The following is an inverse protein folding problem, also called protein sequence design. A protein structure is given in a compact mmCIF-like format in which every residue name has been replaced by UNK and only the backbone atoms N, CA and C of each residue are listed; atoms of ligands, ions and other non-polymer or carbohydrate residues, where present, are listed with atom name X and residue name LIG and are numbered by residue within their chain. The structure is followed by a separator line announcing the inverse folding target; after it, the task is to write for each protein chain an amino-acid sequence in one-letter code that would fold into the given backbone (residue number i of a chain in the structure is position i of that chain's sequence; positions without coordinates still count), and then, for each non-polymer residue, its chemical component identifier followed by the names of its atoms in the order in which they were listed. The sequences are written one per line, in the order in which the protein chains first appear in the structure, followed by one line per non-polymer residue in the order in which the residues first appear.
data_IF_411824220078
#
_entry.id   IF_411824220078
#
_cell.length_a   1.000
_cell.length_b   1.000
_cell.length_c   1.000
_cell.angle_alpha   90.00
_cell.angle_beta   90.00
_cell.angle_gamma   90.00
#
_symmetry.space_group_name_H-M   'P 1'
#
loop_
_entity.id
_entity.type
_entity.pdbx_description
1 polymer ?
#
# COMPACT_ATOMS: atom_id res chain seq x y z
N UNK A 1 -14.15 -3.89 -11.52
CA UNK A 1 -13.98 -3.37 -10.35
C UNK A 1 -13.10 -3.23 -9.82
N UNK A 2 -12.33 -2.34 -8.85
CA UNK A 2 -11.04 -2.21 -7.95
C UNK A 2 -11.01 -0.44 -7.99
N UNK A 3 -9.69 -0.23 -7.09
CA UNK A 3 -9.60 0.89 -6.38
C UNK A 3 -10.01 1.80 -7.49
N UNK A 4 -10.66 2.93 -7.10
CA UNK A 4 -10.79 4.49 -7.67
C UNK A 4 -9.31 5.32 -8.21
N UNK A 5 -9.00 5.89 -9.15
CA UNK A 5 -8.00 6.76 -9.23
C UNK A 5 -7.06 7.34 -8.02
N UNK A 6 -5.96 7.21 -7.26
CA UNK A 6 -5.78 7.84 -6.06
C UNK A 6 -6.29 6.94 -5.09
N UNK A 7 -7.05 5.90 -5.40
CA UNK A 7 -7.71 5.02 -3.99
C UNK A 7 -5.93 4.19 -3.41
N UNK A 8 -6.52 4.38 -2.14
CA UNK A 8 -4.99 3.42 -1.34
C UNK A 8 -5.85 2.13 -0.36
N UNK A 9 -5.17 0.83 -0.55
CA UNK A 9 -5.15 -0.29 0.11
C UNK A 9 -4.25 0.16 1.48
N UNK A 10 -5.48 -0.42 2.80
CA UNK A 10 -4.61 0.51 4.04
C UNK A 10 -4.68 -1.57 4.58
N UNK A 11 -3.56 -1.70 4.98
CA UNK A 11 -3.05 -3.73 5.57
C UNK A 11 -2.64 -2.50 7.12
N UNK A 12 -3.75 -3.13 8.31
CA UNK A 12 -3.14 -2.87 9.52
C UNK A 12 -3.19 -4.28 9.81
N UNK A 13 -2.04 -5.23 10.68
CA UNK A 13 -1.72 -6.02 11.20
C UNK A 13 -0.27 -6.51 12.16
N UNK A 14 -0.68 -7.35 13.13
CA UNK A 14 0.31 -7.85 13.89
C UNK A 14 1.77 -8.44 12.80
N UNK A 15 3.33 -8.15 13.49
CA UNK A 15 4.29 -7.93 12.84
C UNK A 15 5.10 -8.96 13.97
N UNK A 16 6.03 -9.98 13.20
CA UNK A 16 6.81 -11.00 13.89
C UNK A 16 8.28 -10.36 13.88
N UNK A 17 8.97 -10.65 14.41
CA UNK A 17 10.54 -10.16 14.57
C UNK A 17 11.18 -10.78 13.52
N UNK A 18 11.04 -11.69 13.06
CA UNK A 18 11.85 -12.33 11.92
C UNK A 18 10.97 -13.25 11.21
N UNK A 19 10.75 -13.43 9.69
CA UNK A 19 10.22 -14.59 9.35
C UNK A 19 8.78 -14.99 9.85
N UNK A 20 8.24 -15.67 10.10
CA UNK A 20 6.98 -16.00 10.25
C UNK A 20 6.73 -16.65 11.98
N UNK A 21 5.55 -16.42 12.73
CA UNK A 21 5.16 -17.37 14.02
C UNK A 21 3.43 -17.99 13.28
N UNK A 22 3.61 -19.28 13.29
CA UNK A 22 2.00 -20.46 13.37
C UNK A 22 1.49 -20.28 14.48
N UNK A 23 0.27 -19.51 14.93
CA UNK A 23 -0.42 -19.81 16.09
C UNK A 23 -1.20 -21.28 15.89
N UNK A 24 -1.08 -22.26 16.79
CA UNK A 24 -1.71 -23.55 16.55
C UNK A 24 -2.93 -23.25 16.89
N UNK A 25 -3.41 -22.77 18.02
CA UNK A 25 -5.03 -22.65 18.25
C UNK A 25 -5.76 -21.52 17.38
N UNK A 26 -5.77 -20.68 16.94
CA UNK A 26 -6.88 -20.23 15.85
C UNK A 26 -6.26 -20.41 14.72
N UNK A 27 -5.08 -20.88 14.06
CA UNK A 27 -4.37 -21.40 12.86
C UNK A 27 -4.16 -20.34 12.07
N UNK A 28 -3.43 -19.22 12.13
CA UNK A 28 -2.66 -17.83 11.69
C UNK A 28 -1.72 -17.80 11.69
N UNK A 29 -0.89 -16.85 10.73
CA UNK A 29 0.14 -16.36 10.80
C UNK A 29 0.86 -15.60 10.95
N UNK A 30 1.03 -14.93 11.86
CA UNK A 30 1.94 -13.70 11.60
C UNK A 30 3.36 -13.48 11.40
N UNK A 31 3.05 -12.44 9.94
CA UNK A 31 4.68 -12.37 9.18
C UNK A 31 5.69 -11.24 9.56
N UNK A 32 6.66 -11.28 9.37
CA UNK A 32 8.04 -10.14 9.49
C UNK A 32 7.43 -8.91 8.54
N UNK A 33 7.87 -7.87 9.27
CA UNK A 33 7.82 -6.49 8.07
C UNK A 33 8.48 -6.89 6.77
N UNK A 34 9.64 -7.82 6.87
CA UNK A 34 10.55 -8.06 5.33
C UNK A 34 9.73 -8.98 5.04
N UNK A 35 8.34 -9.79 4.85
CA UNK A 35 8.20 -11.01 4.81
C UNK A 35 7.05 -10.33 3.71
N UNK A 36 6.27 -8.80 4.47
CA UNK A 36 5.29 -8.15 4.17
C UNK A 36 5.11 -7.42 2.88
N UNK A 37 6.77 -7.04 3.02
CA UNK A 37 7.33 -6.15 1.64
C UNK A 37 7.58 -7.59 0.70
N UNK A 38 8.04 -8.01 0.60
CA UNK A 38 8.16 -9.20 -0.62
C UNK A 38 6.79 -9.63 -1.19
N UNK A 39 5.90 -9.84 -0.41
CA UNK A 39 4.39 -9.97 -0.58
C UNK A 39 4.00 -8.44 -1.42
N UNK A 40 3.93 -7.89 -1.14
CA UNK A 40 3.52 -6.69 -1.68
C UNK A 40 4.01 -6.34 -3.21
N UNK A 41 5.56 -6.66 -3.48
CA UNK A 41 6.48 -6.69 -4.34
C UNK A 41 5.61 -7.23 -5.37
N UNK A 42 5.39 -8.79 -4.79
CA UNK A 42 4.51 -9.82 -5.58
C UNK A 42 3.44 -9.34 -6.14
N UNK A 43 2.81 -8.98 -5.35
CA UNK A 43 1.69 -8.38 -5.88
C UNK A 43 1.24 -7.08 -6.58
N UNK A 44 2.50 -6.72 -7.00
CA UNK A 44 2.85 -5.22 -7.98
C UNK A 44 2.16 -4.06 -7.04
N UNK A 45 2.45 -4.25 -5.50
CA UNK A 45 1.75 -3.33 -4.55
C UNK A 45 2.73 -2.28 -4.23
N UNK A 46 2.82 -1.27 -3.94
CA UNK A 46 3.66 -0.20 -3.41
C UNK A 46 3.30 0.57 -2.30
N UNK A 47 4.37 0.97 -1.60
CA UNK A 47 3.99 1.18 -0.05
C UNK A 47 4.04 2.87 -0.35
N UNK A 48 2.88 3.90 -0.37
CA UNK A 48 2.81 5.00 -0.34
C UNK A 48 3.15 5.41 0.88
N UNK A 49 3.06 4.78 2.29
CA UNK A 49 3.15 4.84 3.83
C UNK A 49 2.88 3.92 4.32
N UNK A 50 4.16 3.71 5.56
CA UNK A 50 3.72 3.00 6.59
C UNK A 50 3.76 3.47 8.08
N UNK A 51 3.67 2.45 9.19
CA UNK A 51 3.24 3.58 10.32
C UNK A 51 3.48 2.63 11.43
N UNK A 52 4.04 2.36 12.85
CA UNK A 52 3.90 1.58 13.37
C UNK A 52 2.92 2.12 14.68
N UNK A 53 1.77 1.17 15.22
CA UNK A 53 1.10 1.63 16.56
C UNK A 53 1.64 2.17 17.52
N UNK A 54 1.35 3.45 17.79
CA UNK A 54 2.17 3.49 19.36
C UNK A 54 1.51 3.42 20.49
N UNK A 55 2.07 3.43 21.51
CA UNK A 55 1.71 2.96 23.12
C UNK A 55 0.71 1.60 23.06
N UNK A 56 1.34 0.60 22.71
CA UNK A 56 0.92 -0.79 22.17
C UNK A 56 1.87 -1.26 23.70
N UNK A 57 1.31 -2.71 24.35
CA UNK A 57 1.98 -2.93 25.34
C UNK A 57 3.14 -3.90 25.21
N UNK A 58 4.08 -3.76 25.25
CA UNK A 58 5.64 -4.94 24.86
C UNK A 58 5.42 -5.92 24.67
N UNK A 59 4.34 -6.75 25.05
CA UNK A 59 4.34 -7.96 25.54
C UNK A 59 3.59 -8.50 24.31
N UNK A 60 3.37 -7.99 23.57
CA UNK A 60 2.52 -8.52 22.23
C UNK A 60 3.08 -8.35 21.00
N UNK A 61 2.98 -8.74 20.06
CA UNK A 61 3.05 -8.49 18.42
C UNK A 61 3.02 -6.98 18.59
N UNK A 62 4.01 -6.49 17.74
CA UNK A 62 4.11 -5.10 17.52
C UNK A 62 3.05 -4.88 16.21
N UNK A 63 2.00 -3.61 16.36
CA UNK A 63 1.24 -3.79 15.00
C UNK A 63 1.63 -2.29 14.07
N UNK A 64 1.60 -2.71 12.66
CA UNK A 64 1.91 -1.76 11.63
C UNK A 64 1.19 -1.49 10.99
N UNK A 65 0.92 -0.02 10.55
CA UNK A 65 -0.15 0.03 9.06
C UNK A 65 0.55 0.07 7.87
N UNK A 66 0.00 -0.33 6.66
CA UNK A 66 0.60 0.07 5.51
C UNK A 66 -0.48 0.15 4.56
N UNK A 67 -0.42 1.77 4.07
CA UNK A 67 -0.96 2.53 3.05
C UNK A 67 -0.61 2.05 1.59
N UNK A 68 -0.74 1.44 0.56
CA UNK A 68 -0.20 0.68 -0.44
C UNK A 68 -1.19 1.11 -1.57
N UNK A 69 -0.67 1.44 -2.71
CA UNK A 69 -0.97 1.88 -4.00
C UNK A 69 -0.65 0.82 -5.32
N UNK A 70 -1.60 1.07 -6.34
CA UNK A 70 -0.83 -0.08 -7.75
C UNK A 70 0.00 1.12 -8.34
N UNK A 71 -0.15 2.28 -8.61
CA UNK A 71 0.97 3.36 -8.39
C UNK A 71 2.11 3.69 -8.41
N UNK A 72 3.44 3.25 -9.13
CA UNK A 72 4.64 3.81 -8.64
C UNK A 72 5.01 4.95 -8.13
N UNK A 73 5.60 4.89 -6.49
CA UNK A 73 6.12 6.45 -5.83
C UNK A 73 7.06 6.95 -7.06
N UNK A 74 6.77 8.22 -7.68
CA UNK A 74 7.08 8.83 -8.62
C UNK A 74 7.18 8.99 -9.85
N UNK A 75 5.75 8.57 -10.20
CA UNK A 75 4.88 9.32 -11.21
C UNK A 75 3.95 10.15 -10.65
N UNK A 76 4.21 11.05 -9.92
CA UNK A 76 3.23 12.29 -9.46
C UNK A 76 2.55 12.23 -10.22
N UNK A 77 0.93 12.60 -10.11
CA UNK A 77 0.05 12.53 -11.77
C UNK A 77 0.37 13.85 -12.35
N UNK A 78 0.78 13.75 -13.67
CA UNK A 78 0.86 14.48 -14.85
C UNK A 78 -1.15 14.93 -14.84
N UNK A 79 -1.04 16.56 -14.95
CA UNK A 79 -2.31 16.78 -15.03
C UNK A 79 -3.23 16.18 -15.90
N UNK A 80 -4.05 15.82 -16.52
CA UNK A 80 -4.51 15.07 -17.38
C UNK A 80 -4.43 16.53 -18.58
N UNK A 81 -4.16 16.42 -19.64
CA UNK A 81 -4.13 16.96 -21.24
C UNK A 81 -5.60 17.77 -21.06
N UNK A 82 -5.43 18.85 -20.58
CA UNK A 82 -7.07 19.82 -20.40
C UNK A 82 -7.27 19.66 -22.28
N UNK A 83 -8.66 18.68 -22.04
CA UNK A 83 -9.08 18.76 -23.81
C UNK A 83 -9.02 20.26 -24.25
N UNK A 84 -8.12 20.09 -25.42
CA UNK A 84 -8.27 21.83 -26.19
C UNK A 84 -9.42 21.52 -26.70
N UNK A 85 -10.05 22.59 -25.98
CA UNK A 85 -11.53 23.08 -26.70
C UNK A 85 -11.12 23.49 -28.33
N UNK A 86 -12.05 22.99 -29.13
CA UNK A 86 -12.14 23.37 -30.49
C UNK A 86 -11.42 24.67 -30.87
N UNK A 87 -10.76 25.04 -30.97
CA UNK A 87 -10.87 26.71 -32.05
C UNK A 87 -10.71 25.87 -33.64
N UNK A 88 -11.48 26.86 -34.29
CA UNK A 88 -11.15 26.60 -35.54
C UNK A 88 -10.79 27.61 -36.03
N UNK A 89 -9.78 26.93 -36.58
CA UNK A 89 -8.55 27.34 -37.57
C UNK A 89 -8.86 28.31 -38.66
N UNK A 90 -8.80 29.64 -39.10
CA UNK A 90 -8.97 30.47 -40.45
C UNK A 90 -8.03 29.37 -41.40
N UNK A 91 -8.82 28.66 -42.48
CA UNK A 91 -7.94 28.12 -43.61
C UNK A 91 -8.31 30.03 -44.97
N UNK A 92 -6.58 29.74 -44.57
CA UNK A 92 -6.26 30.73 -45.71
C UNK A 92 -6.71 30.19 -47.30
#
# INVERSE_FOLDING_TARGET
VGLKPGGLFVLKENIARKGFVFDKEDKSITRSDSYFKELFKQCGLHIYKMKDQKEFPNELFAVKMYALTTEMPGQGNKPRPKRATNRPAIIR
#
